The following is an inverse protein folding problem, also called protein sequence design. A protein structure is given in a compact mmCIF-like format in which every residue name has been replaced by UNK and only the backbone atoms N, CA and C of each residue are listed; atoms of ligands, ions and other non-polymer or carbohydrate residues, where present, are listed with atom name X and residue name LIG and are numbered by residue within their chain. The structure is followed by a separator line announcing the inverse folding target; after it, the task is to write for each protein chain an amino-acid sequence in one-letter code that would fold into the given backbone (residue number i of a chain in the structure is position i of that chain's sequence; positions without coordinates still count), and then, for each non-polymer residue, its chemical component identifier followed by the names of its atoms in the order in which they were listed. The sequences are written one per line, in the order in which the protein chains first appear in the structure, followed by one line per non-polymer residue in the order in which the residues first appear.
data_IF_374568624585
#
_entry.id   IF_374568624585
#
_cell.length_a   1.000
_cell.length_b   1.000
_cell.length_c   1.000
_cell.angle_alpha   90.00
_cell.angle_beta   90.00
_cell.angle_gamma   90.00
#
_symmetry.space_group_name_H-M   'P 1'
#
loop_
_entity.id
_entity.type
_entity.pdbx_description
1 polymer ?
#
# COMPACT_ATOMS: atom_id res chain seq x y z
N UNK A 1 11.57 -17.97 -12.15
CA UNK A 1 10.29 -19.01 -11.94
C UNK A 1 10.42 -18.37 -10.14
N UNK A 2 9.43 -17.32 -9.90
CA UNK A 2 8.83 -16.90 -8.82
C UNK A 2 7.92 -17.70 -8.07
N UNK A 3 8.02 -18.51 -7.15
CA UNK A 3 6.94 -18.71 -6.02
C UNK A 3 5.69 -18.20 -5.92
N UNK A 4 4.68 -18.47 -6.88
CA UNK A 4 3.41 -17.53 -6.88
C UNK A 4 2.84 -18.00 -5.30
N UNK A 5 2.76 -18.46 -4.36
CA UNK A 5 2.29 -18.90 -3.17
C UNK A 5 3.25 -17.16 -2.09
N UNK A 6 2.71 -16.50 -2.43
CA UNK A 6 3.08 -15.09 -1.67
C UNK A 6 2.23 -15.52 -0.28
N UNK A 7 2.74 -16.49 0.68
CA UNK A 7 2.16 -16.68 1.77
C UNK A 7 2.55 -15.04 2.23
N UNK A 8 1.09 -13.76 3.03
CA UNK A 8 1.66 -12.45 3.77
C UNK A 8 1.68 -13.04 4.50
N UNK A 9 2.63 -12.24 5.73
CA UNK A 9 3.02 -12.42 6.87
C UNK A 9 1.83 -11.91 8.17
N UNK A 10 1.87 -12.96 8.93
CA UNK A 10 1.53 -13.05 9.72
C UNK A 10 0.72 -11.45 10.49
N UNK A 11 1.81 -9.88 10.35
CA UNK A 11 1.54 -9.32 10.67
C UNK A 11 0.71 -8.33 9.35
N UNK A 12 1.21 -8.78 7.84
CA UNK A 12 0.59 -8.19 7.07
C UNK A 12 -1.12 -8.93 7.05
N UNK A 13 -1.31 -10.16 7.58
CA UNK A 13 -2.95 -10.45 7.64
C UNK A 13 -3.23 -9.68 8.59
N UNK A 14 -3.27 -9.09 10.14
CA UNK A 14 -3.44 -8.39 11.12
C UNK A 14 -4.14 -7.40 10.50
N UNK A 15 -3.37 -6.20 9.43
CA UNK A 15 -3.22 -5.09 9.10
C UNK A 15 -4.11 -5.12 8.22
N UNK A 16 -4.13 -6.06 7.10
CA UNK A 16 -5.25 -6.23 6.11
C UNK A 16 -6.65 -6.41 6.95
N UNK A 17 -7.19 -7.06 7.80
CA UNK A 17 -7.72 -7.70 8.68
C UNK A 17 -8.58 -6.41 9.20
N UNK A 18 -7.24 -5.21 9.79
CA UNK A 18 -7.88 -3.83 10.49
C UNK A 18 -8.23 -3.05 9.47
N UNK A 19 -7.85 -2.95 8.08
CA UNK A 19 -7.29 -1.52 7.31
C UNK A 19 -8.17 -1.87 5.51
N UNK A 20 -8.10 -3.34 5.58
CA UNK A 20 -8.66 -3.55 4.24
C UNK A 20 -10.40 -3.16 4.12
N UNK A 21 -10.76 -2.93 2.84
CA UNK A 21 -12.52 -2.84 2.32
C UNK A 21 -12.06 -4.57 1.38
N UNK A 22 -12.54 -5.29 2.06
CA UNK A 22 -12.87 -6.69 1.77
C UNK A 22 -14.15 -7.05 0.67
N UNK A 23 -14.09 -6.20 0.14
CA UNK A 23 -15.63 -6.35 -0.83
C UNK A 23 -16.65 -6.29 -0.62
N UNK A 24 -17.38 -6.91 0.88
CA UNK A 24 -18.52 -7.21 1.47
C UNK A 24 -18.07 -8.56 1.88
N UNK A 25 -16.86 -9.01 1.89
CA UNK A 25 -16.31 -9.94 2.52
C UNK A 25 -16.37 -9.44 4.28
N UNK A 26 -16.97 -9.50 5.33
CA UNK A 26 -16.99 -9.60 6.27
C UNK A 26 -18.10 -8.32 7.31
N UNK A 27 -19.09 -8.46 7.56
CA UNK A 27 -20.23 -7.64 8.14
C UNK A 27 -19.72 -6.61 8.68
N UNK A 28 -18.06 -6.69 9.58
CA UNK A 28 -18.31 -6.36 10.88
C UNK A 28 -17.23 -5.21 10.75
N UNK A 29 -18.00 -3.86 11.05
CA UNK A 29 -17.06 -2.68 11.26
C UNK A 29 -16.57 -2.30 10.29
N UNK A 30 -16.21 -0.45 10.07
CA UNK A 30 -15.39 0.25 8.79
C UNK A 30 -14.19 0.28 9.44
N UNK A 31 -13.25 -0.63 8.33
CA UNK A 31 -11.73 -0.89 8.66
C UNK A 31 -11.03 0.81 8.82
N UNK A 32 -10.45 0.75 9.63
CA UNK A 32 -9.32 1.45 10.25
C UNK A 32 -8.92 2.80 9.55
N UNK A 33 -9.06 4.03 9.29
CA UNK A 33 -8.36 4.80 8.67
C UNK A 33 -6.80 5.10 9.02
N UNK A 34 -6.02 5.39 8.00
CA UNK A 34 -4.70 5.79 8.34
C UNK A 34 -4.16 6.45 9.61
N UNK A 35 -5.30 7.34 10.02
CA UNK A 35 -4.92 8.19 11.29
C UNK A 35 -5.02 6.76 12.91
N UNK A 36 -5.93 6.15 12.59
CA UNK A 36 -6.68 5.80 13.40
C UNK A 36 -5.45 4.21 13.38
N UNK A 37 -5.53 3.71 12.74
CA UNK A 37 -4.30 2.64 12.39
C UNK A 37 -2.92 3.14 12.90
N UNK A 38 -2.23 4.25 12.81
CA UNK A 38 -1.33 4.69 13.08
C UNK A 38 -1.39 5.11 14.97
N UNK A 39 -2.46 5.75 15.08
CA UNK A 39 -2.49 5.40 16.59
C UNK A 39 -2.25 3.78 17.38
N UNK A 40 -3.43 3.05 16.75
CA UNK A 40 -2.80 1.50 17.40
C UNK A 40 -1.53 1.17 17.30
N UNK A 41 -0.99 1.30 16.38
CA UNK A 41 0.60 0.98 15.65
C UNK A 41 1.04 1.59 16.83
N UNK A 42 0.80 2.90 17.36
CA UNK A 42 2.47 3.37 18.40
C UNK A 42 1.50 2.42 19.53
N UNK A 43 0.36 2.49 19.94
CA UNK A 43 -0.22 1.69 21.01
C UNK A 43 0.89 0.06 21.18
N UNK A 44 0.71 -0.52 20.17
CA UNK A 44 1.67 -1.89 20.32
C UNK A 44 2.97 -1.61 20.47
N UNK A 45 3.45 -0.09 19.68
CA UNK A 45 5.10 -0.48 20.13
C UNK A 45 5.48 -0.22 21.19
N UNK A 46 4.67 0.65 21.67
CA UNK A 46 4.52 1.48 23.50
C UNK A 46 4.85 0.31 24.08
N UNK A 47 4.22 -1.11 24.04
CA UNK A 47 4.49 -2.55 24.84
C UNK A 47 5.21 -3.52 23.84
N UNK A 48 5.66 -2.68 23.10
CA UNK A 48 6.45 -4.36 22.67
C UNK A 48 6.12 -5.52 21.41
N UNK A 49 4.66 -5.01 21.46
CA UNK A 49 3.45 -5.67 20.27
C UNK A 49 3.67 -6.00 18.95
N UNK A 50 3.66 -6.45 18.41
CA UNK A 50 3.30 -6.68 16.48
C UNK A 50 1.64 -6.57 16.32
N UNK A 51 1.58 -6.20 14.80
CA UNK A 51 -0.06 -6.75 14.70
C UNK A 51 -0.42 -7.78 14.81
N UNK A 52 0.12 -8.66 14.21
CA UNK A 52 -0.05 -10.21 14.28
C UNK A 52 -0.59 -10.61 16.06
N UNK A 53 -0.04 -10.01 17.10
CA UNK A 53 -0.14 -10.36 18.72
C UNK A 53 -1.40 -9.76 18.85
N UNK A 54 -2.24 -9.06 17.77
CA UNK A 54 -3.52 -8.57 18.25
C UNK A 54 -4.86 -10.41 18.22
N UNK A 55 -4.23 -11.32 17.25
CA UNK A 55 -4.88 -12.40 17.42
C UNK A 55 -4.94 -13.18 18.62
N UNK A 56 -4.00 -12.44 19.87
CA UNK A 56 -3.63 -13.43 20.91
C UNK A 56 -4.89 -12.82 21.74
N UNK A 57 -5.36 -13.75 23.05
CA UNK A 57 -6.57 -13.13 23.47
C UNK A 57 -5.96 -12.48 24.62
N UNK A 58 -4.99 -12.92 24.84
CA UNK A 58 -3.94 -11.87 26.44
C UNK A 58 -3.92 -10.16 25.70
N UNK A 59 -2.86 -10.22 24.56
CA UNK A 59 -3.84 -8.60 23.68
C UNK A 59 -5.08 -7.96 23.97
N UNK A 60 -5.79 -8.79 22.89
CA UNK A 60 -7.62 -8.39 22.79
C UNK A 60 -7.94 -7.77 24.18
N UNK A 61 -7.51 -8.54 25.73
CA UNK A 61 -8.06 -7.91 26.80
C UNK A 61 -7.57 -6.91 27.06
N UNK A 62 -6.34 -6.74 26.64
CA UNK A 62 -5.78 -5.27 26.93
C UNK A 62 -6.07 -4.25 26.01
N UNK A 63 -6.93 -4.67 25.27
CA UNK A 63 -7.99 -3.62 24.06
C UNK A 63 -8.97 -3.31 25.07
N UNK A 64 -9.67 -3.57 25.77
CA UNK A 64 -10.96 -3.06 26.44
C UNK A 64 -10.52 -1.50 27.29
N UNK A 65 -9.37 -1.62 27.32
CA UNK A 65 -9.00 0.37 27.73
C UNK A 65 -8.91 0.99 26.48
N UNK A 66 -8.52 0.63 25.56
CA UNK A 66 -8.65 1.43 24.09
C UNK A 66 -9.61 1.84 23.63
N UNK A 67 -10.08 3.11 23.04
CA UNK A 67 -10.93 3.93 22.53
C UNK A 67 -11.18 3.24 21.40
N UNK A 68 -11.05 2.56 20.32
CA UNK A 68 -11.19 1.63 19.43
C UNK A 68 -11.38 -0.03 20.03
N UNK A 69 -11.02 -0.61 21.07
CA UNK A 69 -11.24 -1.78 20.94
C UNK A 69 -12.27 -2.96 20.64
N UNK A 70 -13.24 -2.41 21.07
CA UNK A 70 -14.41 -3.03 19.92
C UNK A 70 -14.55 -3.42 19.10
N UNK A 71 -14.18 -2.36 18.07
CA UNK A 71 -14.03 -2.02 16.78
C UNK A 71 -12.67 -2.87 16.19
N UNK A 72 -12.11 -2.75 17.07
CA UNK A 72 -10.46 -3.51 17.02
C UNK A 72 -10.79 -4.86 16.55
N UNK A 73 -11.17 -5.36 17.96
CA UNK A 73 -11.51 -6.98 17.79
C UNK A 73 -12.35 -7.53 16.85
N UNK A 74 -13.53 -6.46 16.50
CA UNK A 74 -14.84 -6.99 15.50
C UNK A 74 -14.31 -7.02 14.58
N UNK A 75 -12.95 -6.08 14.27
CA UNK A 75 -12.16 -6.33 12.72
C UNK A 75 -11.10 -7.49 12.61
N UNK A 76 -10.57 -7.85 13.64
CA UNK A 76 -9.74 -9.05 13.45
C UNK A 76 -10.55 -10.31 13.65
N UNK A 77 -12.04 -10.13 13.82
CA UNK A 77 -12.77 -11.62 13.61
C UNK A 77 -12.67 -11.46 11.76
N UNK A 78 -12.57 -10.55 10.90
CA UNK A 78 -12.60 -11.11 10.00
C UNK A 78 -11.45 -11.48 8.67
N UNK A 79 -11.07 -12.08 9.96
CA UNK A 79 -9.30 -12.20 9.35
C UNK A 79 -9.69 -13.63 8.36
N UNK A 80 -10.78 -14.63 8.44
CA UNK A 80 -10.82 -15.73 7.19
C UNK A 80 -11.21 -14.96 6.07
N UNK A 81 -11.69 -14.25 6.31
CA UNK A 81 -12.36 -13.07 5.00
C UNK A 81 -11.23 -12.57 4.01
N UNK A 82 -10.03 -12.17 5.37
CA UNK A 82 -8.67 -11.98 4.64
C UNK A 82 -8.00 -12.61 3.63
N UNK A 83 -8.29 -14.14 4.18
CA UNK A 83 -7.40 -15.49 3.13
C UNK A 83 -8.14 -15.37 1.94
N UNK A 84 -8.91 -15.44 1.88
CA UNK A 84 -10.27 -15.51 0.44
C UNK A 84 -9.73 -14.28 -0.36
N UNK A 85 -9.74 -12.80 0.59
CA UNK A 85 -9.40 -11.91 -0.56
C UNK A 85 -7.85 -11.73 -0.97
N UNK A 86 -6.91 -12.37 -0.08
CA UNK A 86 -6.15 -12.45 -0.44
C UNK A 86 -5.69 -13.35 -1.44
N UNK A 87 -6.08 -14.70 -1.28
CA UNK A 87 -6.19 -15.56 -3.05
C UNK A 87 -6.83 -14.59 -3.92
N UNK A 88 -7.77 -14.00 -3.82
CA UNK A 88 -8.10 -13.67 -4.72
C UNK A 88 -7.67 -12.57 -5.82
N UNK A 89 -6.83 -11.85 -4.93
CA UNK A 89 -5.99 -10.51 -5.58
C UNK A 89 -4.79 -11.05 -6.15
N UNK A 90 -3.81 -12.07 -5.11
CA UNK A 90 -2.71 -12.93 -5.59
C UNK A 90 -3.03 -13.74 -7.19
N UNK A 91 -4.31 -14.24 -7.21
CA UNK A 91 -4.67 -15.05 -8.42
C UNK A 91 -4.49 -13.95 -9.71
N UNK A 92 -5.14 -12.66 -8.86
CA UNK A 92 -4.78 -11.75 -10.14
C UNK A 92 -3.84 -11.04 -10.69
N UNK A 93 -2.79 -11.47 -9.86
CA UNK A 93 -0.90 -10.79 -10.32
C UNK A 93 -1.20 -9.59 -8.90
N UNK A 94 -1.91 -9.01 -8.24
CA UNK A 94 -1.69 -8.45 -7.34
C UNK A 94 -0.82 -8.22 -5.82
N UNK A 95 0.16 -7.80 -5.67
CA UNK A 95 0.98 -7.76 -4.64
C UNK A 95 0.62 -7.00 -3.31
N UNK A 96 0.70 -7.71 -2.10
CA UNK A 96 0.36 -6.47 -1.21
C UNK A 96 1.40 -6.74 0.02
N UNK A 97 1.51 -5.16 0.34
CA UNK A 97 2.58 -5.03 1.54
C UNK A 97 2.50 -4.41 2.47
N UNK A 98 2.23 -4.84 3.32
CA UNK A 98 2.03 -3.71 4.70
C UNK A 98 3.34 -3.34 5.44
N UNK A 99 2.85 -1.91 6.24
CA UNK A 99 3.70 -1.57 7.04
C UNK A 99 4.86 -1.99 7.47
N UNK A 100 4.27 -2.90 8.38
CA UNK A 100 5.02 -4.54 8.89
C UNK A 100 6.33 -5.13 8.17
N UNK A 101 6.17 -5.10 6.82
CA UNK A 101 6.59 -5.60 6.14
C UNK A 101 8.06 -5.38 5.56
N UNK A 102 9.21 -6.10 5.54
CA UNK A 102 10.45 -5.38 4.90
C UNK A 102 10.76 -5.23 3.60
N UNK A 103 9.79 -5.30 2.71
CA UNK A 103 9.83 -4.74 1.38
C UNK A 103 8.94 -3.63 1.03
N UNK A 104 8.42 -2.91 2.53
CA UNK A 104 7.72 -1.55 2.33
C UNK A 104 8.63 -0.35 2.42
N UNK A 105 8.32 0.60 1.14
CA UNK A 105 9.36 1.24 0.98
C UNK A 105 9.82 2.48 2.22
N UNK A 106 10.90 2.40 2.76
CA UNK A 106 11.90 2.98 3.66
C UNK A 106 11.93 4.29 3.50
N UNK A 107 12.04 4.98 2.07
CA UNK A 107 11.72 6.36 1.86
C UNK A 107 10.16 6.46 2.47
N UNK A 108 9.29 6.05 1.76
CA UNK A 108 8.11 6.29 1.84
C UNK A 108 7.49 6.98 3.90
N UNK A 109 8.20 5.53 4.08
CA UNK A 109 8.37 4.91 6.10
C UNK A 109 8.92 6.34 6.46
N UNK A 110 10.09 6.68 6.31
CA UNK A 110 10.69 8.24 6.42
C UNK A 110 10.32 9.36 6.11
N UNK A 111 9.78 9.85 5.28
CA UNK A 111 9.23 10.99 4.79
C UNK A 111 7.59 11.41 5.10
N UNK A 112 6.79 10.33 5.17
CA UNK A 112 6.04 10.55 5.44
C UNK A 112 5.39 9.59 7.05
N UNK A 113 5.94 9.38 7.77
CA UNK A 113 6.08 9.42 8.86
C UNK A 113 4.65 8.68 9.39
N UNK A 114 3.69 8.90 10.17
CA UNK A 114 2.56 9.20 10.60
C UNK A 114 1.04 9.03 9.50
N UNK A 115 1.71 9.54 8.39
CA UNK A 115 1.06 9.65 7.93
C UNK A 115 1.05 8.47 6.14
N UNK A 116 2.12 7.75 6.40
CA UNK A 116 2.54 6.76 5.73
C UNK A 116 1.33 5.61 5.82
N UNK A 117 0.59 5.12 4.61
CA UNK A 117 -0.22 4.28 4.32
C UNK A 117 0.22 2.42 4.96
N UNK A 118 -0.97 1.86 5.59
CA UNK A 118 -0.76 0.85 6.20
C UNK A 118 -0.45 -0.26 5.49
N UNK A 119 -1.18 -0.37 4.29
CA UNK A 119 -1.52 -1.09 3.19
C UNK A 119 -0.86 -0.54 1.79
N UNK A 120 -0.31 -1.36 1.12
CA UNK A 120 0.13 -0.81 -0.43
C UNK A 120 -0.23 -2.05 -1.06
N UNK A 121 -1.02 -2.10 -2.48
CA UNK A 121 -1.54 -2.95 -3.22
C UNK A 121 -0.97 -2.55 -4.37
N UNK A 122 -0.39 -3.74 -5.44
CA UNK A 122 -0.04 -3.33 -6.77
C UNK A 122 0.35 -4.56 -7.42
N UNK A 123 0.57 -4.35 -9.13
CA UNK A 123 0.64 -5.29 -10.03
C UNK A 123 1.93 -4.97 -10.65
N UNK A 124 2.82 -5.96 -11.35
CA UNK A 124 3.85 -5.57 -11.47
C UNK A 124 4.69 -5.76 -10.65
N UNK A 125 6.18 -5.38 -11.45
CA UNK A 125 7.52 -5.18 -10.31
C UNK A 125 7.18 -4.28 -9.27
N UNK A 126 7.43 -5.46 -8.23
CA UNK A 126 7.52 -4.76 -7.36
C UNK A 126 8.53 -3.88 -6.48
N UNK A 127 9.96 -4.18 -7.33
CA UNK A 127 11.01 -3.64 -6.80
C UNK A 127 11.36 -2.33 -7.44
N UNK A 128 10.21 -1.74 -8.14
CA UNK A 128 10.47 -0.36 -8.87
C UNK A 128 9.98 0.90 -7.21
N UNK A 129 9.27 0.38 -6.16
CA UNK A 129 9.03 1.03 -5.05
C UNK A 129 10.35 1.60 -4.42
N UNK A 130 11.59 0.62 -4.95
CA UNK A 130 12.78 1.17 -4.27
C UNK A 130 13.77 2.22 -5.35
N UNK A 131 13.22 2.05 -6.59
CA UNK A 131 13.95 2.91 -7.43
C UNK A 131 14.10 4.34 -7.26
N UNK A 132 15.23 4.84 -7.59
CA UNK A 132 14.93 6.96 -7.87
C UNK A 132 14.03 7.16 -9.27
N UNK A 133 13.08 8.13 -8.23
CA UNK A 133 11.87 8.30 -9.17
C UNK A 133 12.04 9.66 -9.16
N UNK A 134 11.28 10.27 -9.98
CA UNK A 134 10.97 11.59 -10.92
C UNK A 134 9.34 12.08 -10.69
N UNK A 135 8.78 12.69 -10.09
CA UNK A 135 7.39 12.97 -10.00
C UNK A 135 6.89 13.86 -11.39
N UNK A 136 6.32 13.42 -12.22
CA UNK A 136 5.95 14.13 -13.53
C UNK A 136 3.96 14.03 -13.62
N UNK A 137 3.90 15.45 -13.22
CA UNK A 137 1.76 15.87 -12.95
C UNK A 137 2.37 17.24 -13.46
N UNK A 138 0.95 17.00 -13.89
CA UNK A 138 0.70 18.41 -14.69
C UNK A 138 -1.11 18.29 -15.17
N UNK A 139 -1.90 19.50 -16.04
CA UNK A 139 -3.04 19.19 -16.23
C UNK A 139 -3.47 17.89 -16.89
N UNK A 140 -4.44 17.88 -16.63
CA UNK A 140 -5.46 16.84 -17.63
C UNK A 140 -6.06 17.20 -18.80
N UNK A 141 -5.72 18.50 -19.03
CA UNK A 141 -6.35 19.61 -20.40
C UNK A 141 -4.99 20.28 -20.72
N UNK A 142 -4.05 19.78 -21.10
CA UNK A 142 -2.66 20.41 -21.76
C UNK A 142 -2.47 20.71 -22.96
N UNK A 143 -2.20 21.31 -23.55
CA UNK A 143 -2.12 21.77 -25.01
C UNK A 143 -0.68 20.91 -25.39
N UNK A 144 -0.90 21.02 -26.93
CA UNK A 144 -0.03 20.18 -27.55
C UNK A 144 1.67 19.73 -26.62
N UNK A 145 2.17 21.85 -26.46
CA UNK A 145 3.28 22.03 -26.26
C UNK A 145 3.41 21.51 -24.94
N UNK A 146 2.78 21.36 -24.53
CA UNK A 146 2.77 20.80 -22.63
C UNK A 146 2.68 19.59 -23.12
N UNK A 147 2.15 19.05 -23.76
CA UNK A 147 2.27 17.42 -23.95
C UNK A 147 3.55 16.76 -24.27
N UNK A 148 4.00 17.82 -25.32
CA UNK A 148 5.11 17.41 -25.92
C UNK A 148 6.06 17.40 -24.97
N UNK A 149 6.31 18.34 -24.22
CA UNK A 149 7.12 18.92 -22.94
C UNK A 149 7.06 17.72 -22.16
N UNK A 150 6.16 17.08 -21.64
CA UNK A 150 5.98 16.45 -20.89
C UNK A 150 6.52 15.10 -21.11
N UNK A 151 6.38 14.47 -22.28
CA UNK A 151 6.88 13.38 -23.37
C UNK A 151 8.44 12.93 -23.13
N UNK A 152 8.86 14.55 -23.82
CA UNK A 152 10.54 14.47 -23.84
C UNK A 152 10.71 14.14 -22.23
N UNK A 153 10.43 15.03 -21.01
CA UNK A 153 11.27 14.83 -20.13
C UNK A 153 10.52 13.38 -19.48
N UNK A 154 9.59 12.58 -19.62
CA UNK A 154 9.66 11.62 -19.29
C UNK A 154 10.43 10.10 -19.76
N UNK A 155 11.09 10.73 -21.44
CA UNK A 155 12.24 9.95 -21.90
C UNK A 155 13.14 10.27 -21.17
N UNK A 156 13.42 11.55 -21.35
CA UNK A 156 14.60 11.92 -20.28
C UNK A 156 15.02 11.46 -19.17
N UNK A 157 13.86 11.80 -18.34
CA UNK A 157 13.98 10.74 -17.32
C UNK A 157 14.12 9.21 -16.97
N UNK A 158 13.02 8.48 -18.06
CA UNK A 158 13.80 6.89 -18.21
C UNK A 158 14.95 6.25 -18.88
N UNK A 159 15.84 7.11 -19.65
CA UNK A 159 16.47 6.95 -20.02
C UNK A 159 18.13 7.19 -19.19
N UNK A 160 17.86 7.95 -18.15
CA UNK A 160 18.94 8.32 -17.28
C UNK A 160 18.62 7.48 -15.93
N UNK A 161 18.02 6.32 -16.17
CA UNK A 161 17.88 5.13 -15.52
C UNK A 161 16.91 5.50 -14.84
N UNK A 162 16.30 6.63 -14.54
CA UNK A 162 15.42 6.67 -13.29
C UNK A 162 13.69 6.72 -13.64
N UNK A 163 13.02 6.00 -12.59
CA UNK A 163 11.79 5.75 -12.79
C UNK A 163 10.95 7.00 -12.82
N UNK A 164 9.82 6.95 -13.77
CA UNK A 164 8.86 8.12 -13.58
C UNK A 164 7.77 7.61 -12.77
N UNK A 165 7.07 8.58 -12.22
CA UNK A 165 6.13 8.36 -11.11
C UNK A 165 5.25 8.96 -11.18
N UNK A 166 3.26 8.93 -11.80
CA UNK A 166 2.10 9.85 -12.24
C UNK A 166 1.02 9.05 -11.50
N UNK A 167 0.17 10.08 -11.71
CA UNK A 167 -1.36 9.75 -11.35
C UNK A 167 -1.68 8.96 -12.42
N UNK A 168 -1.28 8.62 -13.65
CA UNK A 168 -2.06 7.68 -14.95
C UNK A 168 -3.29 8.79 -14.91
N UNK A 169 -3.41 9.96 -15.21
CA UNK A 169 -4.36 10.62 -15.79
C UNK A 169 -4.27 10.86 -17.09
N UNK A 170 -5.30 11.44 -17.57
CA UNK A 170 -5.55 12.43 -18.99
C UNK A 170 -4.76 13.30 -18.95
N UNK A 171 -4.09 13.64 -19.95
CA UNK A 171 -2.94 14.92 -20.21
C UNK A 171 -1.67 14.32 -20.00
N UNK A 172 -0.94 15.40 -19.40
CA UNK A 172 0.63 15.32 -18.61
C UNK A 172 0.90 14.27 -18.02
N UNK A 173 0.86 13.60 -17.25
CA UNK A 173 0.65 11.57 -16.44
C UNK A 173 0.48 11.21 -17.73
N UNK A 174 -0.59 11.06 -18.54
CA UNK A 174 -0.44 9.91 -19.25
C UNK A 174 0.89 9.92 -20.68
N UNK A 175 1.18 11.52 -21.13
CA UNK A 175 2.02 11.62 -22.06
C UNK A 175 3.59 10.97 -21.50
N UNK A 176 3.93 11.52 -20.16
CA UNK A 176 5.07 11.33 -19.65
C UNK A 176 5.39 9.78 -19.30
N UNK A 177 4.49 8.87 -19.06
CA UNK A 177 4.54 8.35 -18.37
C UNK A 177 4.54 6.58 -19.81
N UNK A 178 3.78 7.20 -20.60
CA UNK A 178 3.72 6.34 -22.32
C UNK A 178 4.98 6.48 -22.83
N UNK A 179 5.54 7.96 -22.95
CA UNK A 179 6.81 8.01 -23.55
C UNK A 179 7.93 7.47 -22.53
N UNK A 180 7.76 6.72 -21.06
CA UNK A 180 9.31 6.76 -20.56
C UNK A 180 8.78 5.19 -20.95
N UNK A 181 7.65 4.72 -20.74
CA UNK A 181 7.69 3.03 -21.23
C UNK A 181 8.10 2.91 -22.73
N UNK A 182 7.92 3.75 -23.67
CA UNK A 182 8.18 3.72 -25.05
C UNK A 182 10.02 3.66 -25.02
N UNK A 183 10.51 4.00 -24.43
CA UNK A 183 12.38 3.36 -24.39
C UNK A 183 12.59 2.65 -23.49
N UNK A 184 11.62 1.69 -23.19
CA UNK A 184 12.33 0.42 -21.91
C UNK A 184 12.22 0.98 -19.96
N UNK A 185 12.15 2.40 -20.24
CA UNK A 185 11.76 2.32 -18.68
C UNK A 185 11.08 1.73 -17.72
#
# INVERSE_FOLDING_TARGET
MYDMSATITPDTRAVLALCAHLGGLGHAANPLSNKEYQALACWLRERGLRPADLFCTEVQEQLRDHPLGDRIRALLDRHNAVAIAVEAWTQRGVWILSRADAAYPLGWRRRLRDKAPPLLFGVGNRDLLQAQAVAIVGSREADGEALAFAGALGRDVATSGRAVVSGAAKGVDHAAMTAALGVGG
#
